data_IF_678533319725
#
_entry.id   IF_678533319725
#
_cell.length_a   1.000
_cell.length_b   1.000
_cell.length_c   1.000
_cell.angle_alpha   90.00
_cell.angle_beta   90.00
_cell.angle_gamma   90.00
#
_symmetry.space_group_name_H-M   'P 1'
#
loop_
_entity.id
_entity.type
_entity.pdbx_description
1 polymer ?
#
# COMPACT_ATOMS: atom_id res chain seq x y z
N UNK A 1 5.84 -18.49 -24.74
CA UNK A 1 4.54 -17.76 -25.51
C UNK A 1 2.97 -17.51 -24.57
N UNK A 2 3.17 -16.58 -23.54
CA UNK A 2 1.45 -15.94 -23.44
C UNK A 2 2.07 -14.78 -24.05
N UNK A 3 0.31 -14.23 -24.44
CA UNK A 3 0.29 -12.87 -25.08
C UNK A 3 0.52 -11.61 -24.43
N UNK A 4 0.91 -10.94 -25.51
CA UNK A 4 0.93 -9.32 -25.18
C UNK A 4 -0.29 -9.06 -25.23
N UNK A 5 -0.34 -8.77 -23.59
CA UNK A 5 -1.11 -8.24 -22.73
C UNK A 5 -0.57 -6.54 -23.01
N UNK A 6 -0.64 -5.40 -23.34
CA UNK A 6 -0.24 -3.99 -22.72
C UNK A 6 -0.08 -4.09 -21.57
N UNK A 7 1.18 -3.42 -20.50
CA UNK A 7 0.57 -3.14 -19.61
C UNK A 7 -0.01 -2.29 -19.37
N UNK A 8 -1.04 -1.95 -18.35
CA UNK A 8 -2.10 -1.16 -18.19
C UNK A 8 -1.14 0.64 -18.19
N UNK A 9 -1.19 1.21 -19.14
CA UNK A 9 -0.44 1.99 -18.87
C UNK A 9 -1.38 3.37 -17.65
N UNK A 10 -0.40 3.33 -16.80
CA UNK A 10 -1.08 4.22 -15.18
C UNK A 10 -0.77 5.86 -16.18
N UNK A 11 -1.73 6.37 -15.71
CA UNK A 11 -1.75 8.33 -15.57
C UNK A 11 -0.83 8.57 -14.77
N UNK A 12 0.52 9.12 -14.79
CA UNK A 12 1.48 9.53 -13.55
C UNK A 12 0.68 10.45 -12.79
N UNK A 13 -0.53 12.00 -13.61
CA UNK A 13 -0.28 12.79 -12.55
C UNK A 13 -1.82 12.70 -12.64
N UNK A 14 -2.81 11.89 -12.85
CA UNK A 14 -4.41 11.56 -12.56
C UNK A 14 -4.81 9.93 -11.93
N UNK A 15 -6.60 9.74 -11.22
CA UNK A 15 -6.97 8.48 -10.97
C UNK A 15 -6.54 8.55 -9.70
N UNK A 16 -7.16 8.02 -9.14
CA UNK A 16 -7.47 7.32 -7.48
C UNK A 16 -6.17 7.63 -7.28
N UNK A 17 -5.79 8.26 -6.36
CA UNK A 17 -4.11 8.57 -5.26
C UNK A 17 -4.17 7.50 -4.21
N UNK A 18 -3.37 6.20 -4.52
CA UNK A 18 -3.18 4.93 -3.69
C UNK A 18 -1.74 4.69 -4.16
N UNK A 19 -1.34 4.37 -2.56
CA UNK A 19 0.41 4.27 -2.82
C UNK A 19 1.25 3.68 -4.29
N UNK A 20 2.57 4.61 -4.79
CA UNK A 20 2.49 4.59 -6.00
C UNK A 20 2.03 4.21 -7.00
N UNK A 21 0.21 4.19 -7.11
CA UNK A 21 -0.47 4.02 -7.79
C UNK A 21 -0.88 2.58 -7.75
N UNK A 22 -0.71 2.10 -6.95
CA UNK A 22 -0.98 0.64 -6.94
C UNK A 22 -2.54 -0.11 -6.71
N UNK A 23 -2.71 -1.07 -7.57
CA UNK A 23 -3.96 -1.35 -7.03
C UNK A 23 -4.48 -1.32 -5.88
N UNK A 24 -5.61 -0.98 -5.63
CA UNK A 24 -6.44 -0.92 -4.35
C UNK A 24 -6.90 -2.32 -4.23
N UNK A 25 -6.64 -3.16 -3.51
CA UNK A 25 -7.60 -4.47 -2.38
C UNK A 25 -7.83 -4.42 -1.32
N UNK A 26 -9.06 -5.27 -1.26
CA UNK A 26 -9.23 -5.61 0.57
C UNK A 26 -8.53 -6.68 0.69
N UNK A 27 -8.29 -6.86 2.46
CA UNK A 27 -7.80 -7.84 2.62
C UNK A 27 -8.00 -9.24 2.22
N UNK A 28 -9.33 -9.75 2.17
CA UNK A 28 -9.78 -10.70 1.41
C UNK A 28 -9.14 -11.07 -0.11
N UNK A 29 -9.15 -10.09 -0.54
CA UNK A 29 -8.35 -9.91 -2.51
C UNK A 29 -7.04 -10.06 -2.31
N UNK A 30 -5.83 -10.23 -1.23
CA UNK A 30 -4.91 -10.20 -1.12
C UNK A 30 -4.40 -12.35 -1.31
N UNK A 31 -5.22 -13.10 -1.33
CA UNK A 31 -5.05 -14.46 -1.44
C UNK A 31 -5.68 -14.90 -2.99
N UNK A 32 -5.89 -13.67 -3.63
CA UNK A 32 -6.18 -13.70 -5.41
C UNK A 32 -4.54 -13.09 -6.07
N UNK A 33 -4.55 -13.54 -7.00
CA UNK A 33 -3.46 -13.06 -7.99
C UNK A 33 -3.59 -11.44 -8.33
N UNK A 34 -2.78 -11.03 -8.88
CA UNK A 34 -2.61 -10.16 -9.14
C UNK A 34 -2.06 -9.90 -10.88
N UNK A 35 -2.12 -9.85 -11.75
CA UNK A 35 -1.77 -9.79 -12.98
C UNK A 35 -1.17 -11.40 -13.07
N UNK A 36 -2.23 -12.58 -12.57
CA UNK A 36 -1.65 -13.95 -12.81
C UNK A 36 -0.22 -14.36 -11.87
N UNK A 37 0.25 -13.16 -10.99
CA UNK A 37 1.06 -13.68 -9.87
C UNK A 37 0.62 -13.45 -8.73
N UNK A 38 1.15 -14.66 -7.39
CA UNK A 38 0.86 -13.94 -6.39
C UNK A 38 1.08 -12.40 -5.53
N UNK A 39 -0.23 -12.06 -4.89
CA UNK A 39 0.79 -11.01 -3.93
C UNK A 39 1.63 -10.88 -3.51
N UNK A 40 2.87 -10.38 -3.12
CA UNK A 40 4.04 -10.62 -2.56
C UNK A 40 4.34 -9.27 -1.39
N UNK A 41 3.39 -8.28 -2.14
CA UNK A 41 3.67 -6.98 -0.47
C UNK A 41 2.50 -6.20 -0.33
N UNK A 42 2.23 -5.86 0.89
CA UNK A 42 0.72 -4.98 0.62
C UNK A 42 1.62 -3.75 1.65
N UNK A 43 1.10 -3.12 0.81
CA UNK A 43 1.32 -1.01 1.64
C UNK A 43 -0.15 -0.51 2.78
N UNK A 44 0.06 -0.56 3.88
CA UNK A 44 -0.83 -0.32 4.79
C UNK A 44 -0.73 1.25 5.24
N UNK A 45 -1.38 1.92 5.27
CA UNK A 45 -1.13 3.33 5.94
C UNK A 45 -1.54 3.01 7.20
N UNK A 46 -0.69 3.68 8.15
CA UNK A 46 -1.78 4.09 9.75
C UNK A 46 -1.28 5.86 10.03
N UNK A 47 -2.83 6.20 10.19
CA UNK A 47 -2.93 7.48 10.18
C UNK A 47 -3.25 7.70 11.82
N UNK A 48 -2.27 7.75 12.35
CA UNK A 48 -1.99 7.65 13.51
C UNK A 48 -0.73 8.70 14.24
N UNK A 49 -1.03 9.44 15.19
CA UNK A 49 -0.12 10.22 15.83
C UNK A 49 -0.19 10.31 17.45
N UNK A 50 -1.23 10.29 18.47
CA UNK A 50 -1.57 10.43 19.56
C UNK A 50 -0.64 10.09 20.53
N UNK A 51 0.16 9.58 20.33
CA UNK A 51 1.74 8.75 20.72
C UNK A 51 2.66 9.94 20.82
N UNK A 52 2.39 11.24 20.19
CA UNK A 52 3.54 12.07 20.47
C UNK A 52 3.48 13.22 21.26
N UNK A 53 4.51 13.60 21.92
CA UNK A 53 4.82 14.38 22.89
C UNK A 53 4.72 15.58 22.79
N UNK A 54 4.66 16.36 21.18
CA UNK A 54 5.39 17.67 20.61
C UNK A 54 4.67 17.93 19.42
N UNK A 55 5.06 18.26 18.03
CA UNK A 55 4.57 18.63 17.23
C UNK A 55 3.56 17.40 16.06
N UNK A 56 2.19 17.37 16.29
CA UNK A 56 1.46 16.57 15.77
C UNK A 56 1.30 16.89 14.17
N UNK A 57 0.59 15.90 13.31
CA UNK A 57 0.10 16.05 11.96
C UNK A 57 0.79 14.80 11.14
N UNK A 58 1.51 13.63 12.10
CA UNK A 58 2.33 12.63 11.49
C UNK A 58 1.04 11.74 11.05
N UNK A 59 0.16 11.78 11.67
CA UNK A 59 -1.69 11.07 10.91
C UNK A 59 -1.98 11.33 9.83
N UNK A 60 -1.76 12.44 9.11
CA UNK A 60 -1.73 13.16 7.67
C UNK A 60 -0.77 12.61 6.49
N UNK A 61 0.13 11.65 7.16
CA UNK A 61 1.07 11.32 6.45
C UNK A 61 1.08 10.57 5.33
N UNK A 62 0.50 9.13 5.78
CA UNK A 62 -0.24 7.94 4.49
C UNK A 62 -1.09 9.12 3.20
N UNK A 63 -1.57 9.84 3.55
CA UNK A 63 -2.04 10.74 2.59
C UNK A 63 -1.72 11.40 1.51
N UNK A 64 -0.59 12.23 2.35
CA UNK A 64 -0.10 12.99 1.78
C UNK A 64 0.91 12.18 0.72
N UNK A 65 1.95 10.74 1.67
CA UNK A 65 2.62 10.43 0.71
C UNK A 65 1.94 9.03 -0.68
N UNK A 66 0.77 9.09 -0.67
CA UNK A 66 0.12 8.69 -1.86
C UNK A 66 0.22 9.80 -2.91
N UNK A 67 -0.24 10.22 -2.47
CA UNK A 67 -0.52 11.94 -3.36
C UNK A 67 1.06 11.82 -4.06
N UNK A 68 2.37 11.89 -3.34
CA UNK A 68 3.31 12.48 -3.41
C UNK A 68 4.51 10.87 -4.51
N UNK A 69 3.94 9.84 -3.83
CA UNK A 69 4.36 8.40 -4.43
C UNK A 69 3.78 8.59 -5.73
N UNK A 70 2.92 8.79 -6.04
CA UNK A 70 2.42 9.36 -7.58
C UNK A 70 3.29 9.45 -9.04
N UNK A 71 4.27 9.93 -8.43
CA UNK A 71 5.46 10.43 -9.44
C UNK A 71 6.07 9.40 -9.68
N UNK A 72 6.85 8.20 -8.84
CA UNK A 72 7.19 7.63 -9.02
C UNK A 72 6.96 6.40 -9.61
N UNK A 73 7.74 5.80 -10.65
CA UNK A 73 7.97 4.66 -11.23
C UNK A 73 8.42 3.42 -10.55
N UNK A 74 8.37 1.98 -11.20
CA UNK A 74 8.78 0.53 -10.30
C UNK A 74 10.18 0.34 -10.93
N UNK A 75 10.38 0.80 -12.14
CA UNK A 75 11.22 0.66 -13.07
C UNK A 75 13.03 1.14 -12.58
N UNK A 76 13.97 0.20 -11.94
CA UNK A 76 15.36 0.84 -12.33
C UNK A 76 15.95 0.89 -13.00
N UNK A 77 16.42 1.90 -13.49
CA UNK A 77 17.56 2.19 -14.96
C UNK A 77 18.99 1.69 -14.88
N UNK A 78 19.73 1.86 -13.27
CA UNK A 78 21.08 1.71 -12.88
C UNK A 78 21.40 -0.17 -12.98
N UNK A 79 20.30 -0.16 -12.48
CA UNK A 79 20.17 -2.41 -12.41
C UNK A 79 19.25 -3.03 -13.11
N UNK A 80 18.63 -2.27 -14.11
CA UNK A 80 17.54 -2.60 -15.34
C UNK A 80 16.66 -4.10 -14.42
N UNK A 81 15.87 -3.67 -13.55
CA UNK A 81 14.88 -4.19 -13.18
C UNK A 81 13.67 -2.91 -12.91
N UNK A 82 12.51 -3.88 -12.73
CA UNK A 82 10.94 -3.30 -12.60
C UNK A 82 10.64 -4.23 -11.24
N UNK A 83 10.86 -3.00 -10.51
CA UNK A 83 10.33 -2.99 -8.72
C UNK A 83 9.01 -4.60 -8.43
N UNK A 84 8.01 -3.45 -9.66
CA UNK A 84 6.57 -4.04 -9.55
C UNK A 84 6.46 -5.78 -10.29
N UNK A 85 7.40 -6.03 -11.16
CA UNK A 85 7.33 -7.48 -11.45
C UNK A 85 7.82 -8.20 -10.68
N UNK A 86 8.95 -8.30 -10.43
CA UNK A 86 9.64 -8.95 -9.29
C UNK A 86 8.82 -9.26 -7.76
N UNK A 87 8.43 -7.76 -7.66
CA UNK A 87 7.14 -7.71 -6.57
C UNK A 87 5.89 -7.29 -6.24
N UNK A 88 5.14 -8.03 -6.93
CA UNK A 88 3.62 -7.74 -6.96
C UNK A 88 2.89 -7.44 -5.78
N UNK A 89 2.87 -5.80 -5.79
CA UNK A 89 2.61 -5.59 -4.45
C UNK A 89 1.11 -4.11 -4.68
N UNK A 90 0.21 -4.36 -3.67
CA UNK A 90 -0.86 -3.71 -3.82
C UNK A 90 -1.08 -2.50 -2.57
N UNK A 91 -2.11 -1.66 -2.92
CA UNK A 91 -2.42 -1.21 -1.61
C UNK A 91 -3.78 -1.63 -0.94
N UNK A 92 -3.67 -1.47 0.45
CA UNK A 92 -4.70 -2.03 0.80
C UNK A 92 -5.43 -0.52 2.13
N UNK A 93 -5.18 0.17 1.98
CA UNK A 93 -6.17 1.46 2.39
C UNK A 93 -5.44 1.74 3.67
N UNK A 94 -6.32 2.38 4.72
CA UNK A 94 -5.68 2.22 6.01
C UNK A 94 -6.46 1.49 7.28
N UNK A 95 -4.93 1.63 8.09
CA UNK A 95 -5.66 0.53 9.39
C UNK A 95 -6.98 1.72 10.20
N UNK A 96 -8.16 1.26 10.44
CA UNK A 96 -9.43 2.26 11.47
C UNK A 96 -8.85 2.39 12.66
N UNK A 97 -8.34 3.60 12.93
CA UNK A 97 -7.67 4.60 14.45
C UNK A 97 -9.13 4.50 15.07
N UNK A 98 -9.03 4.57 16.61
CA UNK A 98 -9.85 4.71 17.47
C UNK A 98 -9.60 6.06 18.47
N UNK A 99 -9.34 7.22 18.11
CA UNK A 99 -9.43 8.43 18.74
C UNK A 99 -10.48 8.20 20.47
N UNK A 100 -10.27 8.52 21.15
CA UNK A 100 -9.14 9.04 21.56
C UNK A 100 -8.42 7.61 22.57
N UNK A 101 -8.99 6.90 22.38
CA UNK A 101 -8.42 5.41 22.84
C UNK A 101 -7.41 4.73 22.43
N UNK A 102 -5.87 5.08 22.55
CA UNK A 102 -4.61 4.76 21.94
C UNK A 102 -4.30 2.96 22.26
N UNK A 103 -4.72 2.30 23.51
CA UNK A 103 -5.04 0.85 23.82
C UNK A 103 -5.68 0.47 22.46
N UNK A 104 -7.05 0.79 22.03
CA UNK A 104 -7.45 0.34 21.36
C UNK A 104 -6.98 0.47 19.71
N UNK A 105 -6.66 1.29 19.98
CA UNK A 105 -5.92 1.83 18.19
C UNK A 105 -4.56 1.00 18.04
N UNK A 106 -4.00 0.47 19.10
CA UNK A 106 -2.22 -0.27 19.20
C UNK A 106 -2.95 -1.82 18.97
N UNK A 107 -3.84 -2.18 19.32
CA UNK A 107 -4.64 -3.44 19.03
C UNK A 107 -5.22 -3.55 17.96
N UNK A 108 -6.10 -2.60 17.18
CA UNK A 108 -6.49 -2.70 15.84
C UNK A 108 -5.25 -3.12 14.92
N UNK A 109 -4.54 -1.89 15.39
CA UNK A 109 -3.03 -1.66 13.97
C UNK A 109 -2.15 -3.60 14.27
N UNK A 110 -2.37 -3.89 15.33
CA UNK A 110 -1.83 -4.98 15.32
C UNK A 110 -2.08 -6.62 15.09
N UNK A 111 -3.74 -6.55 15.35
CA UNK A 111 -4.99 -7.36 14.42
C UNK A 111 -4.76 -6.94 13.23
N UNK A 112 -4.73 -5.94 12.67
CA UNK A 112 -4.70 -5.72 11.04
C UNK A 112 -3.26 -6.32 10.56
N UNK A 113 -2.20 -6.25 10.82
CA UNK A 113 -0.88 -6.76 10.91
C UNK A 113 -0.80 -8.29 10.80
N UNK A 114 -1.50 -8.83 11.74
CA UNK A 114 -1.79 -10.12 12.00
C UNK A 114 -2.57 -10.61 10.97
N UNK A 115 -3.54 -10.20 10.17
CA UNK A 115 -4.23 -10.58 9.65
C UNK A 115 -3.60 -10.73 7.87
N UNK A 116 -2.89 -9.52 7.39
CA UNK A 116 -2.04 -9.17 6.61
C UNK A 116 -1.69 -10.45 5.96
N UNK A 117 -0.57 -11.04 7.51
CA UNK A 117 0.48 -11.44 7.70
C UNK A 117 0.09 -13.17 6.96
N UNK A 118 -0.95 -13.70 7.36
CA UNK A 118 -1.96 -14.81 7.25
C UNK A 118 -1.86 -15.39 5.96
N UNK A 119 -1.85 -13.87 4.70
CA UNK A 119 -1.32 -14.39 3.68
C UNK A 119 -0.45 -15.01 2.68
N UNK A 120 1.02 -14.75 3.49
CA UNK A 120 2.30 -15.01 3.15
C UNK A 120 2.99 -13.50 2.65
N UNK A 121 2.11 -12.16 3.17
CA UNK A 121 1.95 -11.17 2.26
C UNK A 121 2.97 -10.69 3.37
#
# INVERSE_FOLDING_TARGET
>A
MSANAEPALRVIQAGVATFFGRPMRSLEDLGHPLHGEPVKAALAGIPWDEGNAGRNGANYGPRTFRDASSWFLGYNCQEDFDLWELLPTVDIGDVPIMPPNAARTMDRIASHVEAVRRYGV
#
